data_IF_056385568805
#
_entry.id   IF_056385568805
#
_cell.length_a   1.000
_cell.length_b   1.000
_cell.length_c   1.000
_cell.angle_alpha   90.00
_cell.angle_beta   90.00
_cell.angle_gamma   90.00
#
_symmetry.space_group_name_H-M   'P 1'
#
loop_
_entity.id
_entity.type
_entity.pdbx_description
1 polymer ?
#
# COMPACT_ATOMS: atom_id res chain seq x y z
N UNK A 1 -23.30 35.95 -76.82
CA UNK A 1 -24.10 35.45 -75.52
C UNK A 1 -22.57 34.40 -75.11
N UNK A 2 -22.67 34.84 -73.84
CA UNK A 2 -21.94 34.71 -72.98
C UNK A 2 -22.48 33.93 -71.66
N UNK A 3 -22.68 32.44 -71.64
CA UNK A 3 -22.76 31.79 -70.37
C UNK A 3 -21.99 31.69 -69.37
N UNK A 4 -22.35 32.21 -68.25
CA UNK A 4 -21.46 32.36 -67.13
C UNK A 4 -22.13 30.94 -65.95
N UNK A 5 -20.77 30.09 -65.91
CA UNK A 5 -21.18 28.74 -65.06
C UNK A 5 -21.05 29.36 -63.79
N UNK A 6 -21.99 29.17 -62.68
CA UNK A 6 -21.83 29.21 -61.36
C UNK A 6 -21.30 28.14 -61.23
N UNK A 7 -20.33 27.92 -60.55
CA UNK A 7 -19.86 26.81 -59.96
C UNK A 7 -20.51 27.12 -58.30
N UNK A 8 -21.33 26.28 -57.56
CA UNK A 8 -21.12 26.17 -56.22
C UNK A 8 -20.25 25.99 -55.48
N UNK A 9 -20.32 26.70 -54.82
CA UNK A 9 -19.05 26.86 -53.47
C UNK A 9 -19.34 26.21 -52.18
N UNK A 10 -19.17 24.63 -52.11
CA UNK A 10 -19.75 23.48 -51.21
C UNK A 10 -18.63 23.62 -50.28
N UNK A 11 -19.26 24.48 -48.83
CA UNK A 11 -18.81 24.35 -47.82
C UNK A 11 -18.45 23.63 -47.20
N UNK A 12 -17.50 22.96 -47.19
CA UNK A 12 -17.26 21.34 -46.45
C UNK A 12 -16.95 22.19 -44.86
N UNK A 13 -17.61 22.07 -44.36
CA UNK A 13 -17.42 22.12 -42.71
C UNK A 13 -16.72 20.90 -42.06
N UNK A 14 -15.19 21.08 -42.16
CA UNK A 14 -14.92 19.69 -41.57
C UNK A 14 -14.85 19.72 -40.15
N UNK A 15 -15.90 19.25 -38.76
CA UNK A 15 -15.79 19.61 -37.83
C UNK A 15 -15.19 18.68 -37.29
N UNK A 16 -13.69 19.01 -37.13
CA UNK A 16 -12.85 18.32 -35.94
C UNK A 16 -13.22 18.30 -35.20
N UNK A 17 -13.36 17.07 -35.06
CA UNK A 17 -13.44 16.59 -33.68
C UNK A 17 -12.40 16.44 -32.81
N UNK A 18 -12.53 17.29 -31.91
CA UNK A 18 -11.13 17.68 -31.32
C UNK A 18 -11.43 16.51 -30.24
N UNK A 19 -11.49 15.36 -30.46
CA UNK A 19 -11.50 14.64 -29.20
C UNK A 19 -10.58 15.28 -27.83
N UNK A 20 -10.89 15.82 -27.00
CA UNK A 20 -10.47 15.71 -25.88
C UNK A 20 -10.21 14.29 -25.55
N UNK A 21 -8.98 13.67 -25.47
CA UNK A 21 -7.92 12.48 -24.76
C UNK A 21 -8.01 13.21 -22.95
N UNK A 22 -9.04 13.04 -22.52
CA UNK A 22 -9.16 12.99 -21.18
C UNK A 22 -7.80 11.99 -20.39
N UNK A 23 -6.93 12.55 -20.39
CA UNK A 23 -5.83 11.40 -20.06
C UNK A 23 -6.32 10.60 -18.58
N UNK A 24 -6.90 9.63 -18.53
CA UNK A 24 -7.34 8.90 -17.49
C UNK A 24 -6.00 8.97 -16.72
N UNK A 25 -6.04 9.64 -15.65
CA UNK A 25 -5.07 9.81 -14.85
C UNK A 25 -4.72 8.24 -14.31
N UNK A 26 -3.85 7.62 -14.43
CA UNK A 26 -2.94 6.24 -14.12
C UNK A 26 -2.79 6.35 -12.70
N UNK A 27 -4.09 5.62 -12.23
CA UNK A 27 -4.58 4.71 -11.24
C UNK A 27 -3.13 4.09 -10.62
N UNK A 28 -2.52 3.09 -11.19
CA UNK A 28 -1.61 2.54 -11.13
C UNK A 28 -0.21 2.15 -11.76
N UNK A 29 1.11 2.41 -11.17
CA UNK A 29 2.42 2.47 -12.24
C UNK A 29 2.29 0.27 -12.71
N UNK A 30 2.95 0.00 -13.56
CA UNK A 30 3.21 -0.96 -13.99
C UNK A 30 4.79 -0.95 -13.83
N UNK A 31 5.20 -2.14 -13.38
CA UNK A 31 6.66 -2.61 -12.69
C UNK A 31 7.46 -2.70 -14.30
N UNK A 32 8.57 -2.20 -14.35
CA UNK A 32 9.22 -2.67 -15.74
C UNK A 32 10.22 -3.78 -15.56
N UNK A 33 10.90 -3.93 -14.40
CA UNK A 33 11.52 -5.46 -13.55
C UNK A 33 10.84 -6.26 -13.38
N UNK A 34 10.19 -6.63 -13.69
CA UNK A 34 8.94 -7.17 -13.27
C UNK A 34 9.51 -8.55 -12.02
N UNK A 35 9.73 -8.31 -10.65
CA UNK A 35 10.12 -9.84 -9.92
C UNK A 35 9.05 -10.53 -9.29
N UNK A 36 8.73 -11.81 -10.02
CA UNK A 36 7.80 -12.68 -10.07
C UNK A 36 8.24 -13.30 -8.69
N UNK A 37 6.89 -13.75 -7.98
CA UNK A 37 6.46 -13.54 -6.72
C UNK A 37 6.63 -15.01 -6.70
N UNK A 38 7.75 -15.89 -5.66
CA UNK A 38 8.05 -16.98 -5.62
C UNK A 38 6.87 -17.65 -4.80
N UNK A 39 5.57 -17.57 -5.27
CA UNK A 39 4.12 -18.19 -4.81
C UNK A 39 3.64 -18.50 -5.93
N UNK A 40 2.76 -19.24 -5.55
CA UNK A 40 1.43 -19.59 -6.45
C UNK A 40 0.60 -18.92 -6.01
N UNK A 41 0.56 -17.60 -5.09
CA UNK A 41 -0.44 -17.09 -4.76
C UNK A 41 0.10 -15.83 -5.68
N UNK A 42 -1.49 -14.49 -5.94
CA UNK A 42 -1.02 -13.35 -5.96
C UNK A 42 -1.28 -12.51 -4.49
N UNK A 43 0.32 -11.83 -4.27
CA UNK A 43 0.53 -11.84 -3.52
C UNK A 43 0.65 -9.81 -3.22
N UNK A 44 -0.09 -9.40 -2.16
CA UNK A 44 -0.61 -7.99 -1.92
C UNK A 44 0.54 -7.30 -1.30
N UNK A 45 1.66 -6.70 -1.34
CA UNK A 45 2.25 -6.32 -0.45
C UNK A 45 1.93 -4.72 -0.47
N UNK A 46 1.73 -4.53 1.17
CA UNK A 46 1.53 -2.89 1.49
C UNK A 46 2.61 -2.60 2.85
N UNK A 47 3.10 -1.60 2.07
CA UNK A 47 3.95 -0.89 2.42
C UNK A 47 3.48 0.47 3.41
N UNK A 48 4.18 0.26 4.72
CA UNK A 48 2.83 1.12 5.92
C UNK A 48 3.71 1.52 6.43
N UNK A 49 3.53 2.32 7.63
CA UNK A 49 4.63 3.10 9.19
C UNK A 49 4.09 3.10 9.90
N UNK A 50 3.50 3.13 11.66
CA UNK A 50 2.97 3.49 12.17
C UNK A 50 2.66 5.21 12.43
N UNK A 51 3.92 5.76 11.93
CA UNK A 51 3.58 7.38 12.40
C UNK A 51 3.03 7.70 11.11
N UNK A 52 2.20 7.33 10.35
CA UNK A 52 1.93 7.72 9.02
C UNK A 52 0.54 8.28 9.25
N UNK A 53 0.17 9.63 8.86
CA UNK A 53 -1.56 9.47 9.11
C UNK A 53 -2.32 8.68 7.93
N UNK A 54 -1.56 8.73 6.92
CA UNK A 54 -2.54 8.07 5.52
C UNK A 54 -2.32 6.73 5.57
N UNK A 55 -1.63 6.12 6.25
CA UNK A 55 -1.96 4.51 6.55
C UNK A 55 -2.54 4.56 7.39
N UNK A 56 -2.39 4.84 8.85
CA UNK A 56 -3.53 5.12 9.88
C UNK A 56 -5.44 5.71 9.07
N UNK A 57 -5.27 5.97 8.00
CA UNK A 57 -6.65 6.59 7.39
C UNK A 57 -7.06 5.61 6.36
N UNK A 58 -6.21 4.35 5.88
CA UNK A 58 -6.08 3.32 4.80
C UNK A 58 -6.47 2.32 5.81
N UNK A 59 -6.36 1.92 6.69
CA UNK A 59 -6.62 0.70 7.83
C UNK A 59 -8.26 0.28 7.42
N UNK A 60 -9.22 1.20 7.21
CA UNK A 60 -10.74 0.33 6.96
C UNK A 60 -10.52 -0.24 5.51
N UNK A 61 -9.81 0.45 4.67
CA UNK A 61 -10.07 -0.12 3.43
C UNK A 61 -8.85 -1.29 3.25
N UNK A 62 -7.81 -1.46 3.89
CA UNK A 62 -7.15 -2.81 3.55
C UNK A 62 -7.95 -3.64 4.82
N UNK A 63 -8.41 -3.67 5.58
CA UNK A 63 -9.31 -4.89 6.19
C UNK A 63 -10.47 -4.87 5.36
N UNK A 64 -10.69 -4.16 4.64
CA UNK A 64 -12.45 -4.35 3.49
C UNK A 64 -11.35 -5.39 2.68
N UNK A 65 -10.24 -4.54 1.78
CA UNK A 65 -10.01 -5.72 1.02
C UNK A 65 -8.91 -7.23 1.83
N UNK A 66 -8.68 -7.35 2.63
CA UNK A 66 -8.38 -8.77 3.34
C UNK A 66 -9.50 -9.44 3.49
N UNK A 67 -10.48 -9.14 3.97
CA UNK A 67 -12.02 -9.59 4.42
C UNK A 67 -12.67 -10.62 3.12
N UNK A 68 -11.89 -9.59 1.91
CA UNK A 68 -12.57 -10.01 0.14
C UNK A 68 -11.25 -10.94 -0.33
N UNK A 69 -10.40 -11.23 0.34
CA UNK A 69 -9.44 -12.11 -0.47
C UNK A 69 -9.79 -13.53 -0.61
N UNK A 70 -10.11 -13.65 -2.18
CA UNK A 70 -9.66 -15.18 -2.24
C UNK A 70 -8.83 -15.98 -1.95
N UNK A 71 -8.84 -17.70 -1.91
CA UNK A 71 -7.66 -18.30 -1.42
C UNK A 71 -6.36 -17.94 -2.08
N UNK A 72 -6.75 -17.81 -2.97
CA UNK A 72 -5.54 -17.49 -4.41
C UNK A 72 -4.63 -16.23 -4.02
N UNK A 73 -5.34 -15.28 -3.32
CA UNK A 73 -4.15 -13.75 -2.93
C UNK A 73 -3.90 -13.72 -1.53
N UNK A 74 -2.96 -13.36 -1.35
CA UNK A 74 -2.55 -13.31 0.17
C UNK A 74 -2.24 -11.53 0.22
N UNK A 75 -2.63 -11.11 1.31
CA UNK A 75 -2.10 -9.61 2.12
C UNK A 75 -0.72 -9.65 2.79
N UNK A 76 0.26 -9.20 2.59
CA UNK A 76 1.20 -9.03 3.40
C UNK A 76 2.00 -7.60 3.85
N UNK A 77 1.47 -6.96 5.34
CA UNK A 77 2.08 -6.10 5.77
C UNK A 77 3.50 -6.12 5.49
N UNK A 78 4.21 -5.28 5.35
CA UNK A 78 5.37 -4.69 5.19
C UNK A 78 5.64 -2.99 6.05
N UNK A 79 5.90 -3.12 7.21
CA UNK A 79 6.48 -2.25 8.25
C UNK A 79 7.88 -1.82 7.37
N UNK A 80 7.81 -0.41 7.00
CA UNK A 80 9.24 0.39 6.13
C UNK A 80 10.48 0.66 7.23
N UNK A 81 11.22 0.90 7.29
CA UNK A 81 12.03 1.35 7.78
C UNK A 81 12.99 2.59 7.17
N UNK A 82 12.44 3.58 5.88
CA UNK A 82 13.07 4.56 5.31
C UNK A 82 13.66 5.31 5.94
N UNK A 83 13.51 5.31 7.30
CA UNK A 83 14.65 6.69 7.95
C UNK A 83 14.51 5.67 9.24
N UNK A 84 15.67 6.17 10.08
CA UNK A 84 16.43 5.06 11.74
C UNK A 84 14.92 5.31 12.46
N UNK A 85 14.37 6.63 12.85
CA UNK A 85 13.21 6.52 13.50
C UNK A 85 12.14 5.88 13.51
N UNK A 86 12.32 4.97 11.86
CA UNK A 86 10.81 4.14 11.83
C UNK A 86 11.17 2.98 12.39
N UNK A 87 12.32 2.56 12.20
CA UNK A 87 12.52 1.54 12.64
C UNK A 87 12.33 0.83 13.87
N UNK A 88 12.07 1.39 15.14
CA UNK A 88 11.16 1.05 16.15
C UNK A 88 9.94 0.48 16.27
N UNK A 89 9.18 1.48 15.34
CA UNK A 89 7.53 0.98 14.71
C UNK A 89 7.69 -0.63 13.87
N UNK A 90 9.14 -0.60 12.65
CA UNK A 90 8.96 -2.24 12.41
C UNK A 90 9.07 -2.45 13.18
N UNK A 91 10.08 -2.93 13.98
CA UNK A 91 10.83 -4.12 15.03
C UNK A 91 9.37 -4.63 15.94
N UNK A 92 8.62 -3.04 16.46
CA UNK A 92 7.32 -3.25 17.23
C UNK A 92 6.49 -4.52 16.48
N UNK A 93 5.93 -4.38 15.17
CA UNK A 93 5.23 -5.29 14.14
C UNK A 93 5.38 -6.19 14.27
N UNK A 94 7.00 -6.80 13.65
CA UNK A 94 7.22 -7.64 13.39
C UNK A 94 7.69 -8.71 15.31
N UNK A 95 7.85 -7.77 16.19
CA UNK A 95 8.22 -8.37 17.41
C UNK A 95 6.18 -8.83 17.68
N UNK A 96 5.18 -8.49 17.52
CA UNK A 96 3.60 -8.91 17.75
C UNK A 96 3.30 -9.85 16.97
N UNK A 97 4.05 -9.43 15.69
CA UNK A 97 3.61 -10.84 14.82
C UNK A 97 4.25 -12.68 15.67
N UNK A 98 5.44 -12.21 16.41
CA UNK A 98 5.97 -13.54 16.79
C UNK A 98 5.69 -13.74 17.76
N UNK A 99 4.74 -13.04 18.75
CA UNK A 99 3.96 -13.35 19.86
C UNK A 99 2.60 -12.99 19.69
N UNK A 100 1.63 -13.27 17.72
CA UNK A 100 0.63 -13.50 17.60
C UNK A 100 -0.53 -12.66 18.02
N UNK A 101 -0.06 -11.28 18.45
CA UNK A 101 -0.65 -10.55 18.60
C UNK A 101 -1.05 -9.55 17.86
N UNK A 102 -0.28 -9.34 16.26
CA UNK A 102 -0.48 -8.24 15.17
C UNK A 102 -1.99 -8.24 14.89
N UNK A 103 -2.82 -9.23 14.86
CA UNK A 103 -4.25 -8.32 14.55
C UNK A 103 -5.13 -7.89 15.33
N UNK A 104 -4.23 -7.84 16.70
CA UNK A 104 -5.32 -7.12 18.13
C UNK A 104 -4.86 -6.27 18.40
N UNK A 105 -3.41 -5.78 17.82
CA UNK A 105 -2.49 -4.59 18.75
C UNK A 105 -2.24 -3.69 17.19
N UNK A 106 -2.21 -4.25 16.25
CA UNK A 106 -1.98 -3.53 14.95
C UNK A 106 -2.94 -2.21 14.98
N UNK A 107 -4.36 -2.18 14.85
CA UNK A 107 -5.37 -0.79 14.52
C UNK A 107 -5.05 -0.41 16.14
N UNK A 108 -4.85 -1.23 17.48
CA UNK A 108 -4.91 -0.11 18.35
C UNK A 108 -3.55 0.54 18.55
N UNK A 109 -2.55 0.24 17.85
CA UNK A 109 -1.04 0.85 18.21
C UNK A 109 -1.20 2.59 17.18
N UNK A 110 -1.94 2.30 15.79
CA UNK A 110 -2.38 2.80 15.08
C UNK A 110 -3.27 3.80 15.95
N UNK A 111 -4.08 3.83 16.28
CA UNK A 111 -5.18 4.43 17.00
C UNK A 111 -4.63 5.43 18.25
N UNK A 112 -3.39 4.80 19.24
CA UNK A 112 -3.15 5.13 20.21
C UNK A 112 -1.85 6.59 19.67
N UNK A 113 -1.19 5.96 18.42
CA UNK A 113 -0.47 6.97 17.98
C UNK A 113 -1.11 8.36 17.20
N UNK A 114 -2.31 8.01 16.54
CA UNK A 114 -2.79 9.27 15.81
C UNK A 114 -4.15 9.66 16.31
N UNK A 115 -4.92 9.71 17.56
CA UNK A 115 -6.10 9.54 17.87
C UNK A 115 -5.35 10.31 19.64
N UNK A 116 -4.55 9.50 20.04
CA UNK A 116 -4.21 9.61 21.74
C UNK A 116 -2.98 10.98 22.01
N UNK A 117 -2.21 10.51 20.74
CA UNK A 117 -1.13 11.44 20.43
C UNK A 117 0.12 10.73 21.04
N UNK A 118 0.22 9.73 21.52
CA UNK A 118 1.49 8.91 22.00
C UNK A 118 1.96 8.05 20.95
N UNK A 119 3.49 8.65 20.64
CA UNK A 119 3.73 8.21 19.44
C UNK A 119 4.53 7.08 19.14
N UNK A 120 4.87 6.43 20.58
CA UNK A 120 5.37 4.44 20.52
C UNK A 120 6.61 4.96 19.66
N UNK A 121 7.20 5.75 19.91
CA UNK A 121 8.23 6.36 19.26
C UNK A 121 10.00 5.32 20.44
N UNK A 122 9.46 5.39 20.80
CA UNK A 122 10.85 4.19 21.85
C UNK A 122 10.26 2.94 22.24
N UNK A 123 11.45 1.84 22.33
CA UNK A 123 11.17 0.58 22.84
C UNK A 123 10.40 0.68 24.32
N UNK A 124 10.49 1.44 25.16
CA UNK A 124 10.18 1.70 26.32
C UNK A 124 8.52 2.20 26.15
N UNK A 125 8.71 3.23 25.45
CA UNK A 125 7.17 3.24 25.38
C UNK A 125 6.24 2.37 24.95
N UNK A 126 6.93 1.44 23.87
CA UNK A 126 5.79 0.68 23.26
C UNK A 126 5.95 -0.45 24.33
N UNK A 127 6.51 -1.11 25.15
CA UNK A 127 6.71 -1.82 26.52
C UNK A 127 5.76 -1.24 27.63
N UNK A 128 5.51 -0.45 27.54
CA UNK A 128 4.64 0.24 28.51
C UNK A 128 3.54 0.28 27.95
N UNK A 129 3.31 0.47 26.91
CA UNK A 129 1.93 0.63 26.22
C UNK A 129 1.70 -1.07 26.68
N UNK A 130 2.25 -2.09 25.97
CA UNK A 130 1.92 -3.38 25.47
C UNK A 130 1.38 -4.04 27.20
N UNK A 131 2.28 -3.52 27.94
CA UNK A 131 1.84 -3.99 29.98
C UNK A 131 0.76 -3.64 29.61
N UNK A 132 0.34 -2.11 29.89
CA UNK A 132 -1.01 -1.55 29.65
C UNK A 132 -2.12 -1.86 28.84
N UNK A 133 -2.10 -2.53 27.68
CA UNK A 133 -2.87 -3.31 27.17
C UNK A 133 -2.95 -5.05 27.68
N UNK A 134 -2.72 -5.14 28.88
CA UNK A 134 -2.67 -6.52 29.59
C UNK A 134 -2.08 -7.53 28.76
N UNK A 135 -1.01 -7.17 28.39
CA UNK A 135 -0.04 -8.22 27.71
C UNK A 135 1.17 -8.45 28.13
N UNK A 136 2.01 -9.45 27.68
CA UNK A 136 3.65 -9.94 28.41
C UNK A 136 4.73 -9.19 28.01
N UNK A 137 4.47 -7.62 28.81
CA UNK A 137 6.05 -6.93 28.20
C UNK A 137 7.11 -7.73 28.10
N UNK A 138 7.92 -8.40 28.54
CA UNK A 138 8.95 -8.89 29.01
C UNK A 138 9.21 -9.94 27.76
N UNK A 139 8.13 -10.75 27.33
CA UNK A 139 8.07 -11.44 25.90
C UNK A 139 8.22 -10.28 24.89
N UNK A 140 7.55 -9.45 24.86
CA UNK A 140 7.60 -8.48 23.45
C UNK A 140 8.87 -7.82 23.70
N UNK A 141 10.03 -7.39 24.69
CA UNK A 141 10.82 -6.61 24.27
C UNK A 141 12.08 -7.96 23.88
N UNK A 142 11.86 -9.30 24.59
CA UNK A 142 12.74 -10.47 24.08
C UNK A 142 12.19 -10.80 22.99
N UNK A 143 11.50 -10.02 21.90
CA UNK A 143 10.77 -10.50 20.73
C UNK A 143 11.60 -9.50 19.71
N UNK A 144 11.19 -8.41 20.32
CA UNK A 144 11.99 -6.88 20.04
C UNK A 144 13.19 -6.98 19.82
N UNK A 145 14.19 -7.22 20.64
CA UNK A 145 15.72 -7.52 20.55
C UNK A 145 16.21 -8.77 20.06
N UNK A 146 15.37 -9.17 19.52
CA UNK A 146 15.33 -10.97 18.86
C UNK A 146 16.47 -10.52 17.38
N UNK A 147 17.32 -11.37 16.91
CA UNK A 147 17.85 -11.66 15.90
C UNK A 147 16.57 -12.00 14.41
N UNK A 148 15.43 -12.70 15.01
CA UNK A 148 14.23 -13.03 14.24
C UNK A 148 13.51 -11.51 13.71
N UNK A 149 13.57 -10.71 14.54
CA UNK A 149 13.09 -9.75 13.89
C UNK A 149 13.99 -8.71 13.24
N UNK A 150 15.16 -8.57 14.11
CA UNK A 150 16.47 -7.64 12.79
C UNK A 150 16.58 -8.19 11.31
N UNK A 151 16.34 -9.94 11.21
CA UNK A 151 16.14 -10.48 9.88
C UNK A 151 15.30 -9.44 9.41
N UNK A 152 13.58 -9.67 9.63
CA UNK A 152 12.32 -9.39 9.24
C UNK A 152 12.54 -8.21 8.59
N UNK A 153 13.27 -7.10 9.58
CA UNK A 153 13.07 -5.68 9.46
C UNK A 153 14.60 -5.70 8.40
N UNK A 154 15.32 -6.09 7.97
CA UNK A 154 16.30 -6.09 7.05
C UNK A 154 15.36 -6.99 5.99
N UNK A 155 14.68 -7.80 5.67
CA UNK A 155 13.93 -8.54 4.76
C UNK A 155 12.73 -7.60 4.17
N UNK A 156 12.25 -6.71 4.89
CA UNK A 156 11.35 -5.45 4.35
C UNK A 156 12.15 -4.16 3.74
N UNK A 157 12.92 -3.82 4.36
CA UNK A 157 13.69 -2.89 3.62
C UNK A 157 14.18 -3.18 2.55
N UNK A 158 14.87 -4.73 2.36
CA UNK A 158 15.31 -5.28 0.60
C UNK A 158 14.21 -5.36 -0.08
N UNK A 159 12.95 -5.20 0.22
CA UNK A 159 11.56 -5.81 -0.72
C UNK A 159 11.02 -4.04 -0.69
N UNK A 160 11.10 -3.15 0.31
CA UNK A 160 11.03 -1.82 -0.20
C UNK A 160 12.02 -1.08 -1.31
N UNK A 161 13.74 -1.30 -1.11
CA UNK A 161 14.54 -0.56 -2.01
C UNK A 161 14.20 -2.18 -4.05
N UNK A 162 13.74 -2.95 -3.75
CA UNK A 162 13.19 -3.95 -4.72
C UNK A 162 12.10 -2.72 -5.36
N UNK A 163 11.45 -2.80 -4.64
CA UNK A 163 10.25 -2.01 -5.36
C UNK A 163 10.24 -0.71 -5.37
N UNK A 164 11.44 0.38 -5.12
CA UNK A 164 11.75 1.51 -4.86
C UNK A 164 10.75 2.18 -4.32
N UNK A 165 10.35 2.00 -3.07
CA UNK A 165 9.23 2.43 -2.33
C UNK A 165 10.26 3.59 -1.59
N UNK A 166 9.36 4.76 -1.80
CA UNK A 166 9.56 6.39 -1.66
C UNK A 166 9.11 7.06 -0.64
N UNK A 167 7.74 6.60 -0.42
CA UNK A 167 6.57 7.21 0.51
C UNK A 167 5.90 5.52 0.96
N UNK A 168 4.85 6.31 1.81
CA UNK A 168 3.93 5.29 2.13
C UNK A 168 2.60 6.01 2.69
N UNK A 169 1.40 5.20 2.42
CA UNK A 169 1.23 3.79 2.31
C UNK A 169 1.08 3.89 0.60
N UNK A 170 1.68 2.63 0.65
CA UNK A 170 1.92 1.88 -1.01
C UNK A 170 1.66 0.53 -1.29
N UNK A 171 0.88 0.25 -2.29
CA UNK A 171 0.65 -1.13 -2.65
C UNK A 171 1.44 -1.98 -3.22
N UNK A 172 2.00 -2.59 -3.44
CA UNK A 172 2.26 -4.17 -4.86
C UNK A 172 1.69 -5.35 -4.89
N UNK A 173 1.03 -5.13 -6.09
CA UNK A 173 0.11 -6.17 -6.35
C UNK A 173 0.99 -7.54 -7.40
N UNK A 174 1.23 -8.56 -7.07
CA UNK A 174 2.17 -9.36 -7.27
C UNK A 174 3.21 -8.80 -8.48
N UNK A 175 4.35 -8.30 -7.61
CA UNK A 175 5.26 -7.34 -8.32
C UNK A 175 5.31 -6.98 -9.31
N UNK A 176 4.19 -6.89 -10.14
CA UNK A 176 4.09 -6.23 -11.27
C UNK A 176 3.31 -4.47 -10.82
N UNK A 177 2.39 -4.63 -9.80
CA UNK A 177 1.89 -3.20 -10.07
C UNK A 177 1.78 -2.55 -8.79
N UNK A 178 1.48 -1.24 -8.93
CA UNK A 178 2.32 -0.14 -7.83
C UNK A 178 1.09 0.67 -7.70
N UNK A 179 0.36 0.69 -6.84
CA UNK A 179 -0.72 1.79 -6.46
C UNK A 179 -0.35 2.56 -5.17
N UNK A 180 -0.65 3.59 -4.67
CA UNK A 180 -1.16 4.40 -3.66
C UNK A 180 -2.45 5.15 -3.77
N UNK A 181 -2.51 5.93 -2.11
CA UNK A 181 -3.59 7.12 -2.02
C UNK A 181 -3.51 8.11 -3.06
N UNK A 182 -2.13 8.27 -3.41
CA UNK A 182 -1.88 9.90 -3.93
C UNK A 182 -2.37 9.34 -5.51
N UNK A 183 -2.60 8.07 -6.46
CA UNK A 183 -2.78 7.62 -7.46
C UNK A 183 -4.07 7.95 -7.71
N UNK A 184 -5.04 7.75 -6.97
CA UNK A 184 -6.51 7.62 -6.91
C UNK A 184 -7.07 8.96 -6.05
N UNK A 185 -8.49 9.33 -6.28
CA UNK A 185 -9.34 10.09 -5.71
C UNK A 185 -10.14 10.23 -4.12
N UNK A 186 -10.21 8.41 -4.18
CA UNK A 186 -10.51 8.04 -2.51
C UNK A 186 -10.12 6.22 -2.14
N UNK A 187 -10.29 5.81 -0.98
CA UNK A 187 -9.88 4.91 -0.50
C UNK A 187 -10.44 3.82 -0.83
N UNK A 188 -11.88 4.22 -1.65
CA UNK A 188 -12.73 3.07 -1.85
C UNK A 188 -12.12 3.06 -3.61
N UNK A 189 -11.68 3.98 -4.17
CA UNK A 189 -10.97 4.14 -5.58
C UNK A 189 -10.12 3.27 -6.10
N UNK A 190 -9.31 3.53 -4.74
CA UNK A 190 -7.63 2.29 -4.03
C UNK A 190 -8.13 1.03 -4.35
N UNK A 191 -9.35 0.76 -3.17
CA UNK A 191 -10.23 -0.41 -3.27
C UNK A 191 -10.42 -1.45 -4.63
N UNK A 192 -11.19 -0.44 -5.56
CA UNK A 192 -11.55 -0.63 -6.83
C UNK A 192 -10.25 -1.17 -8.00
N UNK A 193 -9.09 -0.69 -7.47
CA UNK A 193 -7.84 -0.55 -8.40
C UNK A 193 -7.03 -1.98 -7.59
N UNK A 194 -7.33 -2.07 -6.83
CA UNK A 194 -6.38 -3.38 -5.73
C UNK A 194 -7.64 -5.02 -6.59
N UNK A 195 -8.58 -4.37 -6.40
CA UNK A 195 -9.80 -5.58 -7.23
C UNK A 195 -9.20 -5.98 -8.62
N UNK A 196 -9.27 -4.86 -9.18
CA UNK A 196 -9.10 -4.87 -10.57
C UNK A 196 -7.46 -5.39 -11.46
N UNK A 197 -6.66 -5.19 -10.37
CA UNK A 197 -5.00 -5.86 -10.60
C UNK A 197 -5.09 -7.24 -9.92
N UNK A 198 -5.77 -7.50 -9.07
CA UNK A 198 -5.85 -9.16 -8.63
C UNK A 198 -6.45 -10.09 -10.11
N UNK A 199 -8.04 -9.44 -10.27
CA UNK A 199 -8.72 -10.03 -11.42
C UNK A 199 -7.49 -10.13 -12.39
N UNK A 200 -7.10 -9.00 -12.95
CA UNK A 200 -6.24 -9.45 -14.02
C UNK A 200 -4.88 -9.85 -13.76
N UNK A 201 -4.25 -10.36 -12.74
CA UNK A 201 -3.30 -11.30 -12.38
C UNK A 201 -4.11 -12.95 -12.76
N UNK A 202 -5.25 -12.93 -12.59
CA UNK A 202 -5.95 -14.36 -12.65
C UNK A 202 -6.15 -14.63 -14.03
N UNK A 203 -5.88 -13.88 -15.06
CA UNK A 203 -6.38 -14.08 -16.62
C UNK A 203 -5.12 -14.09 -16.86
N UNK A 204 -4.01 -13.88 -16.26
CA UNK A 204 -2.44 -13.81 -17.40
C UNK A 204 -1.92 -14.87 -16.72
#
# INVERSE_FOLDING_TARGET
MKFLRLIPLVLILIFSNLGYLVEASQKYIQISNQKQTESDKIIIYEFFWYGCPHCYNLEPTMDRIEMNLDKDTMLIKVPVALRDTWEVHAKAYYALQQMKLDDNLHEKIFTEIHINGNRLDTKEKLEEYIKDQGYNAKSFVEYFDSFGTDLRVKKGSRLANQYQITSVPTLIINGKYKTSGSLVSSYDELYDVVQLLIEKERVN
#
